data_IF_153039985704
#
_entry.id   IF_153039985704
#
_cell.length_a   1.000
_cell.length_b   1.000
_cell.length_c   1.000
_cell.angle_alpha   90.00
_cell.angle_beta   90.00
_cell.angle_gamma   90.00
#
_symmetry.space_group_name_H-M   'P 1'
#
loop_
_entity.id
_entity.type
_entity.pdbx_description
1 polymer ?
#
# COMPACT_ATOMS: atom_id res chain seq x y z
N UNK A 1 3.27 -14.01 10.19
CA UNK A 1 3.17 -14.10 8.70
C UNK A 1 2.00 -13.13 8.63
N UNK A 2 1.69 -11.71 8.09
CA UNK A 2 0.68 -11.52 7.99
C UNK A 2 0.28 -11.84 6.40
N UNK A 3 -1.46 -12.43 6.37
CA UNK A 3 -1.74 -12.78 5.25
C UNK A 3 -2.97 -12.35 5.24
N UNK A 4 -4.02 -11.75 4.51
CA UNK A 4 -5.63 -11.17 3.98
C UNK A 4 -5.01 -9.78 4.15
N UNK A 5 -5.92 -9.05 4.67
CA UNK A 5 -6.34 -7.59 4.69
C UNK A 5 -5.99 -7.17 5.82
N UNK A 6 -4.77 -6.26 6.31
CA UNK A 6 -4.29 -5.64 6.85
C UNK A 6 -3.91 -4.33 7.04
N UNK A 7 -3.26 -3.14 7.51
CA UNK A 7 -2.94 -1.94 7.79
C UNK A 7 -1.64 -2.28 8.32
N UNK A 8 -0.84 -1.49 7.74
CA UNK A 8 0.94 -1.43 7.86
C UNK A 8 1.10 -0.24 7.90
N UNK A 9 1.50 0.33 8.97
CA UNK A 9 2.31 1.85 9.41
C UNK A 9 3.89 1.63 9.69
N UNK A 10 4.31 1.77 8.60
CA UNK A 10 5.68 2.07 8.89
C UNK A 10 6.45 3.01 9.92
N UNK A 11 7.80 2.88 10.22
CA UNK A 11 8.27 3.62 11.35
C UNK A 11 8.49 5.17 10.63
N UNK A 12 8.87 5.34 9.15
CA UNK A 12 9.04 6.73 8.71
C UNK A 12 7.31 6.98 8.72
N UNK A 13 6.04 7.02 8.85
CA UNK A 13 5.14 7.60 8.92
C UNK A 13 4.04 6.77 7.75
N UNK A 14 4.38 6.48 6.75
CA UNK A 14 3.78 6.09 5.76
C UNK A 14 2.65 4.85 6.08
N UNK A 15 1.69 4.79 5.69
CA UNK A 15 1.16 3.89 5.77
C UNK A 15 0.26 2.91 4.84
N UNK A 16 0.46 1.71 4.96
CA UNK A 16 0.05 0.54 3.24
C UNK A 16 -1.13 0.16 4.19
N UNK A 17 -2.43 0.10 3.34
CA UNK A 17 -3.62 -0.42 3.90
C UNK A 17 -4.14 -1.33 2.44
N UNK A 18 -4.36 -2.58 2.65
CA UNK A 18 -4.33 -3.57 1.34
C UNK A 18 -4.10 -4.94 1.95
N UNK A 19 -4.08 -5.70 0.91
CA UNK A 19 -3.51 -7.80 0.99
C UNK A 19 -2.16 -7.76 0.95
N UNK A 20 -1.76 -8.95 1.88
CA UNK A 20 -0.85 -8.88 2.66
C UNK A 20 -0.67 -10.48 2.16
N UNK A 21 0.39 -11.26 1.63
CA UNK A 21 0.90 -12.24 1.75
C UNK A 21 2.23 -12.64 2.03
N UNK A 22 2.50 -13.40 3.20
CA UNK A 22 3.56 -14.02 3.55
C UNK A 22 4.50 -12.71 3.85
N UNK A 23 4.00 -11.22 4.46
CA UNK A 23 4.41 -10.21 5.05
C UNK A 23 4.95 -9.75 4.00
N UNK A 24 4.47 -9.42 2.89
CA UNK A 24 4.60 -8.90 1.70
C UNK A 24 3.31 -8.36 1.11
N UNK A 25 3.31 -6.79 0.64
CA UNK A 25 2.40 -6.44 0.17
C UNK A 25 1.78 -6.88 -1.00
N UNK A 26 1.08 -7.06 -1.28
CA UNK A 26 0.06 -7.93 -2.56
C UNK A 26 -1.09 -7.98 -2.84
N UNK A 27 -1.19 -7.91 -4.13
CA UNK A 27 -2.85 -7.41 -4.63
C UNK A 27 -2.85 -6.41 -4.12
N UNK A 28 -4.39 -5.66 -4.15
CA UNK A 28 -4.83 -4.47 -4.37
C UNK A 28 -4.96 -3.74 -3.07
N UNK A 29 -4.17 -2.13 -3.10
CA UNK A 29 -3.64 -1.98 -1.59
C UNK A 29 -3.94 -0.42 -2.02
N UNK A 30 -3.85 0.49 -1.00
CA UNK A 30 -3.34 1.85 -0.80
C UNK A 30 -2.34 2.29 0.18
N UNK A 31 -1.60 2.43 -0.52
CA UNK A 31 -0.18 3.76 0.07
C UNK A 31 -0.37 5.07 0.43
N UNK A 32 -0.45 5.23 1.60
CA UNK A 32 -0.49 6.57 2.10
C UNK A 32 1.04 7.01 2.55
N UNK A 33 1.70 8.07 1.77
CA UNK A 33 3.17 8.42 1.94
C UNK A 33 2.62 9.33 3.31
N UNK A 34 4.01 9.53 4.01
CA UNK A 34 4.45 10.74 4.71
C UNK A 34 3.90 12.32 4.85
N UNK A 35 3.44 12.37 3.64
CA UNK A 35 3.12 13.62 3.00
C UNK A 35 1.88 13.67 2.77
N UNK A 36 1.08 12.29 2.88
CA UNK A 36 -0.37 12.38 2.76
C UNK A 36 -1.00 11.84 1.39
N UNK A 37 0.09 11.92 0.32
CA UNK A 37 -0.81 11.14 -0.66
C UNK A 37 -0.96 9.89 -0.76
N UNK A 38 -1.87 9.60 -1.04
CA UNK A 38 -2.46 8.52 -1.32
C UNK A 38 -2.58 7.97 -2.62
N UNK A 39 -2.02 6.65 -2.75
CA UNK A 39 -1.42 5.89 -3.57
C UNK A 39 -2.38 4.56 -3.79
N UNK A 40 -3.03 4.34 -4.90
CA UNK A 40 -3.92 2.93 -4.94
C UNK A 40 -3.66 2.32 -6.36
N UNK A 41 -3.64 0.98 -6.31
CA UNK A 41 -3.44 -0.07 -6.77
C UNK A 41 -3.10 -1.29 -7.03
N UNK A 42 -2.54 -2.13 -7.96
CA UNK A 42 -1.86 -3.27 -7.30
C UNK A 42 -0.60 -3.55 -6.99
N UNK A 43 -0.45 -3.96 -5.99
CA UNK A 43 0.82 -3.55 -5.48
C UNK A 43 1.56 -5.35 -5.36
N UNK A 44 2.57 -5.29 -6.22
CA UNK A 44 3.94 -6.72 -5.62
C UNK A 44 4.39 -6.58 -5.20
N UNK A 45 5.40 -7.26 -4.89
CA UNK A 45 6.50 -7.38 -3.89
C UNK A 45 7.70 -6.87 -4.38
N UNK A 46 7.60 -6.79 -5.66
CA UNK A 46 8.85 -6.12 -6.62
C UNK A 46 8.61 -4.76 -7.54
N UNK A 47 6.98 -4.52 -7.77
CA UNK A 47 6.91 -3.48 -8.51
C UNK A 47 5.35 -3.37 -8.32
N UNK A 48 4.88 -1.87 -8.40
CA UNK A 48 3.78 -1.83 -8.37
C UNK A 48 3.65 -0.72 -10.04
N UNK A 49 3.46 -1.75 -10.99
CA UNK A 49 3.14 -0.78 -12.14
C UNK A 49 1.41 -0.55 -12.40
N UNK A 50 1.16 1.40 -12.83
CA UNK A 50 -0.17 1.42 -12.59
C UNK A 50 -0.21 2.07 -11.01
N UNK A 51 0.16 2.27 -10.19
CA UNK A 51 -0.29 3.05 -9.17
C UNK A 51 -1.24 4.05 -9.58
N UNK A 52 -2.03 4.28 -8.68
CA UNK A 52 -3.26 5.77 -9.39
C UNK A 52 -2.44 6.82 -7.94
N UNK A 53 -2.28 7.71 -8.57
CA UNK A 53 -2.11 8.65 -7.23
C UNK A 53 -3.87 9.15 -7.59
N UNK A 54 -4.06 9.36 -5.95
CA UNK A 54 -5.64 9.71 -5.21
C UNK A 54 -5.26 11.12 -4.99
N UNK A 55 -5.81 12.01 -5.93
CA UNK A 55 -5.60 13.92 -6.20
C UNK A 55 -7.34 14.08 -5.22
N UNK A 56 -7.19 14.56 -4.06
CA UNK A 56 -8.23 15.03 -3.68
C UNK A 56 -8.67 16.61 -4.26
N UNK A 57 -9.13 16.66 -5.89
CA UNK A 57 -9.54 17.86 -5.87
C UNK A 57 -10.40 18.85 -5.15
#
# INVERSE_FOLDING_TARGET
MFHGLGTYTFPTGAKYTGNFNENRVEGEGQYTDVQGLEWCGNFHFTAAPGLRLKLHM
#
